data_IF_049256070589
#
_entry.id   IF_049256070589
#
_cell.length_a   1.000
_cell.length_b   1.000
_cell.length_c   1.000
_cell.angle_alpha   90.00
_cell.angle_beta   90.00
_cell.angle_gamma   90.00
#
_symmetry.space_group_name_H-M   'P 1'
#
loop_
_entity.id
_entity.type
_entity.pdbx_description
1 polymer ?
#
# COMPACT_ATOMS: atom_id res chain seq x y z
N UNK A 1 -11.45 -25.68 -7.43
CA UNK A 1 -10.41 -24.54 -7.20
C UNK A 1 -11.82 -23.23 -7.45
N UNK A 2 -11.71 -22.27 -6.38
CA UNK A 2 -12.24 -20.69 -6.45
C UNK A 2 -11.97 -20.10 -7.90
N UNK A 3 -12.65 -19.65 -8.54
CA UNK A 3 -11.87 -19.09 -9.63
C UNK A 3 -11.57 -17.48 -9.20
N UNK A 4 -10.91 -16.75 -9.97
CA UNK A 4 -10.32 -15.33 -9.30
C UNK A 4 -11.93 -14.37 -9.33
N UNK A 5 -12.16 -13.48 -8.14
CA UNK A 5 -13.35 -12.70 -8.00
C UNK A 5 -12.84 -11.10 -8.70
N UNK A 6 -13.50 -11.10 -9.72
CA UNK A 6 -13.19 -9.49 -10.28
C UNK A 6 -14.72 -8.61 -9.81
N UNK A 7 -14.00 -7.62 -9.22
CA UNK A 7 -15.18 -6.60 -9.09
C UNK A 7 -16.04 -6.23 -9.85
N UNK A 8 -15.57 -5.81 -10.93
CA UNK A 8 -16.28 -5.38 -11.82
C UNK A 8 -16.59 -6.21 -13.00
N UNK A 9 -17.70 -6.60 -13.31
CA UNK A 9 -18.43 -7.52 -14.45
C UNK A 9 -18.65 -6.16 -15.84
N UNK A 10 -17.50 -5.68 -16.44
CA UNK A 10 -18.32 -4.72 -17.75
C UNK A 10 -17.84 -6.05 -18.77
N UNK A 11 -19.13 -6.21 -19.11
CA UNK A 11 -19.30 -7.16 -20.63
C UNK A 11 -19.14 -6.16 -21.69
N UNK A 12 -18.10 -6.43 -22.15
CA UNK A 12 -17.50 -6.25 -23.82
C UNK A 12 -18.91 -6.25 -25.08
N UNK A 13 -19.15 -7.44 -25.04
CA UNK A 13 -20.49 -8.09 -25.25
C UNK A 13 -21.12 -7.38 -25.73
N UNK A 14 -22.33 -6.87 -24.46
CA UNK A 14 -23.19 -6.62 -24.06
C UNK A 14 -23.23 -5.05 -24.84
N UNK A 15 -21.61 -4.08 -24.34
CA UNK A 15 -21.54 -2.49 -24.88
C UNK A 15 -21.69 -2.40 -26.34
N UNK A 16 -21.00 -3.73 -27.39
CA UNK A 16 -21.13 -4.15 -28.76
C UNK A 16 -22.75 -4.45 -28.96
N UNK A 17 -23.74 -4.83 -28.18
CA UNK A 17 -24.85 -4.80 -28.82
C UNK A 17 -25.64 -3.59 -28.60
N UNK A 18 -25.04 -2.82 -27.58
CA UNK A 18 -26.06 -1.53 -27.70
C UNK A 18 -25.74 -0.60 -28.50
N UNK A 19 -24.20 -0.86 -29.21
CA UNK A 19 -24.18 -0.02 -30.82
C UNK A 19 -25.43 -0.45 -31.64
N UNK A 20 -25.88 -0.83 -31.46
CA UNK A 20 -27.41 -1.08 -32.75
C UNK A 20 -28.71 0.25 -32.16
N UNK A 21 -28.36 0.38 -30.51
CA UNK A 21 -29.38 1.50 -30.09
C UNK A 21 -28.99 3.09 -30.56
N UNK A 22 -27.61 3.22 -30.75
CA UNK A 22 -27.13 4.24 -30.59
C UNK A 22 -27.34 4.91 -32.10
N UNK A 23 -27.89 6.38 -31.53
CA UNK A 23 -28.00 7.41 -32.76
C UNK A 23 -27.12 8.18 -33.35
N UNK A 24 -26.68 6.99 -34.10
CA UNK A 24 -25.44 7.13 -34.96
C UNK A 24 -25.13 6.48 -36.33
N UNK A 25 -25.15 7.40 -37.72
CA UNK A 25 -24.78 6.27 -38.95
C UNK A 25 -24.26 5.13 -38.54
N UNK A 26 -24.94 4.35 -39.46
CA UNK A 26 -24.13 2.76 -39.85
C UNK A 26 -22.66 3.02 -39.78
N UNK A 27 -21.92 3.29 -40.96
CA UNK A 27 -21.01 3.94 -40.54
C UNK A 27 -20.02 3.87 -39.95
N UNK A 28 -20.50 4.97 -38.93
CA UNK A 28 -19.70 5.17 -37.70
C UNK A 28 -19.82 3.89 -36.61
N UNK A 29 -20.67 3.18 -36.90
CA UNK A 29 -21.08 1.52 -35.90
C UNK A 29 -20.49 0.73 -36.77
N UNK A 30 -19.81 0.70 -37.92
CA UNK A 30 -18.61 -0.53 -38.64
C UNK A 30 -17.65 -0.10 -37.89
N UNK A 31 -16.66 1.66 -38.00
CA UNK A 31 -15.83 2.31 -37.57
C UNK A 31 -15.42 1.61 -36.41
N UNK A 32 -16.46 1.95 -35.16
CA UNK A 32 -16.28 1.77 -34.07
C UNK A 32 -15.63 0.49 -33.79
N UNK A 33 -16.78 -0.70 -34.29
CA UNK A 33 -16.21 -2.22 -34.43
C UNK A 33 -14.75 -2.91 -35.32
N UNK A 34 -14.44 -1.99 -36.00
CA UNK A 34 -13.05 -2.15 -36.08
C UNK A 34 -11.98 -1.46 -35.44
N UNK A 35 -12.49 -0.48 -34.98
CA UNK A 35 -11.63 0.64 -34.09
C UNK A 35 -11.28 -0.68 -32.39
N UNK A 36 -12.32 -0.75 -31.78
CA UNK A 36 -12.13 -1.54 -30.99
C UNK A 36 -11.82 -3.16 -31.34
N UNK A 37 -11.61 -3.63 -32.73
CA UNK A 37 -10.30 -4.74 -33.01
C UNK A 37 -9.29 -4.55 -33.05
N UNK A 38 -8.93 -3.58 -33.50
CA UNK A 38 -7.80 -2.59 -33.66
C UNK A 38 -7.05 -2.22 -32.33
N UNK A 39 -7.61 -1.82 -31.60
CA UNK A 39 -7.46 -1.96 -30.05
C UNK A 39 -7.06 -3.04 -29.34
N UNK A 40 -8.08 -4.31 -29.24
CA UNK A 40 -7.63 -5.37 -29.00
C UNK A 40 -6.05 -5.99 -29.88
N UNK A 41 -5.90 -5.75 -30.79
CA UNK A 41 -4.66 -6.34 -31.05
C UNK A 41 -3.21 -5.17 -30.95
N UNK A 42 -4.07 -4.02 -30.66
CA UNK A 42 -2.80 -2.87 -29.90
C UNK A 42 -2.22 -1.95 -31.34
N UNK A 43 -2.91 -2.30 -32.58
CA UNK A 43 -2.66 -1.25 -33.48
C UNK A 43 -2.54 0.31 -33.08
N UNK A 44 -3.92 0.34 -32.61
CA UNK A 44 -4.22 1.82 -31.86
C UNK A 44 -2.94 2.13 -30.81
N UNK A 45 -2.35 1.35 -30.40
CA UNK A 45 -1.75 1.63 -29.21
C UNK A 45 -0.48 1.16 -28.99
N UNK A 46 0.50 1.83 -29.76
CA UNK A 46 2.21 1.26 -30.41
C UNK A 46 2.10 -0.42 -29.65
N UNK A 47 1.50 -1.00 -30.24
CA UNK A 47 1.37 -2.54 -30.09
C UNK A 47 1.26 -2.99 -28.70
N UNK A 48 0.75 -2.28 -27.76
CA UNK A 48 0.10 -2.53 -26.75
C UNK A 48 -1.59 -2.93 -26.94
N UNK A 49 -1.95 -4.11 -26.37
CA UNK A 49 -3.51 -4.70 -26.48
C UNK A 49 -3.95 -3.67 -24.91
N UNK A 50 -5.33 -3.54 -25.38
CA UNK A 50 -6.02 -2.70 -24.74
C UNK A 50 -6.98 -3.81 -24.01
N UNK A 51 -7.19 -3.98 -22.67
CA UNK A 51 -8.30 -5.12 -22.23
C UNK A 51 -9.85 -4.27 -22.18
N UNK A 52 -10.70 -5.72 -22.44
CA UNK A 52 -12.11 -5.91 -22.52
C UNK A 52 -12.83 -4.57 -22.14
N UNK A 53 -12.35 -4.10 -20.39
CA UNK A 53 -12.68 -3.36 -19.92
C UNK A 53 -12.37 -2.37 -19.91
N UNK A 54 -11.73 -1.84 -20.89
CA UNK A 54 -11.00 -0.37 -21.49
C UNK A 54 -11.85 0.01 -22.52
N UNK A 55 -12.17 -1.35 -23.48
CA UNK A 55 -12.43 -1.34 -24.80
C UNK A 55 -13.73 -0.73 -24.46
N UNK A 56 -14.39 -1.14 -23.65
CA UNK A 56 -16.22 -1.00 -23.06
C UNK A 56 -16.10 0.53 -22.70
N UNK A 57 -14.78 0.88 -21.73
CA UNK A 57 -14.61 2.04 -21.26
C UNK A 57 -14.60 3.89 -22.48
N UNK A 58 -14.36 2.96 -23.70
CA UNK A 58 -13.94 3.70 -24.73
C UNK A 58 -15.34 4.17 -25.47
N UNK A 59 -15.78 3.06 -25.86
CA UNK A 59 -17.16 3.36 -26.19
C UNK A 59 -18.10 3.96 -25.30
N UNK A 60 -18.36 3.61 -24.01
CA UNK A 60 -19.09 4.56 -23.13
C UNK A 60 -18.47 6.14 -23.35
N UNK A 61 -17.39 6.56 -23.64
CA UNK A 61 -16.87 7.76 -23.68
C UNK A 61 -17.25 8.81 -24.66
N UNK A 62 -17.07 7.79 -26.20
CA UNK A 62 -17.26 8.09 -27.53
C UNK A 62 -18.46 8.34 -27.79
N UNK A 63 -19.32 7.35 -26.98
CA UNK A 63 -20.73 7.83 -27.47
C UNK A 63 -21.28 9.38 -27.11
N UNK A 64 -20.72 9.78 -26.48
CA UNK A 64 -21.24 11.44 -25.96
C UNK A 64 -21.04 12.29 -27.20
N UNK A 65 -19.96 11.87 -28.08
CA UNK A 65 -19.90 12.96 -28.86
C UNK A 65 -20.28 12.23 -30.09
N UNK A 66 -20.43 11.60 -30.49
CA UNK A 66 -20.52 10.61 -31.40
C UNK A 66 -22.14 10.88 -31.83
N UNK A 67 -22.93 10.25 -30.70
CA UNK A 67 -24.28 10.40 -31.01
C UNK A 67 -25.11 12.40 -30.83
N UNK A 68 -24.02 13.59 -29.96
CA UNK A 68 -24.40 14.36 -30.15
C UNK A 68 -24.02 15.08 -31.33
N UNK A 69 -23.37 14.53 -32.28
CA UNK A 69 -23.20 15.27 -33.74
C UNK A 69 -23.91 14.37 -35.05
N UNK A 70 -23.88 13.06 -34.79
CA UNK A 70 -24.95 11.89 -35.51
C UNK A 70 -24.41 12.38 -36.65
N UNK A 71 -23.30 12.47 -36.87
CA UNK A 71 -22.98 12.73 -38.78
C UNK A 71 -21.85 11.16 -39.05
N UNK A 72 -21.41 11.32 -39.77
CA UNK A 72 -20.25 9.96 -40.01
C UNK A 72 -18.75 10.86 -39.85
N UNK A 73 -17.75 9.83 -39.09
CA UNK A 73 -16.73 10.29 -38.88
C UNK A 73 -15.91 11.48 -40.06
N UNK A 74 -15.53 11.16 -40.92
CA UNK A 74 -15.33 11.90 -41.86
C UNK A 74 -16.04 13.32 -42.41
N UNK A 75 -17.07 12.95 -42.04
CA UNK A 75 -17.89 14.82 -42.65
C UNK A 75 -17.91 15.27 -41.15
N UNK A 76 -17.14 15.48 -40.18
CA UNK A 76 -16.81 16.10 -39.00
C UNK A 76 -16.00 17.07 -39.26
N UNK A 77 -16.31 18.27 -38.98
CA UNK A 77 -15.70 19.37 -39.01
C UNK A 77 -15.35 20.63 -37.78
N UNK A 78 -14.52 21.56 -37.63
CA UNK A 78 -13.81 21.92 -36.10
C UNK A 78 -15.22 22.43 -35.71
N UNK A 79 -16.00 23.29 -36.37
CA UNK A 79 -17.44 23.92 -35.93
C UNK A 79 -18.15 22.39 -35.08
N UNK A 80 -18.15 21.58 -35.67
CA UNK A 80 -18.86 20.16 -34.94
C UNK A 80 -18.59 20.13 -33.33
N UNK A 81 -16.79 19.99 -33.74
CA UNK A 81 -16.17 20.23 -32.08
C UNK A 81 -16.29 21.48 -30.90
N UNK A 82 -16.08 22.41 -31.89
CA UNK A 82 -16.27 23.52 -30.97
C UNK A 82 -17.89 23.35 -30.44
N UNK A 83 -18.87 23.22 -30.91
CA UNK A 83 -20.36 23.35 -30.59
C UNK A 83 -19.80 22.28 -29.64
N UNK A 84 -19.68 20.86 -29.89
CA UNK A 84 -19.71 19.84 -29.23
C UNK A 84 -18.88 20.32 -27.56
N UNK A 85 -17.91 20.95 -27.52
CA UNK A 85 -17.21 21.28 -26.18
C UNK A 85 -17.83 22.28 -25.78
N UNK A 86 -18.24 23.29 -26.12
CA UNK A 86 -18.86 24.28 -25.22
C UNK A 86 -19.99 23.78 -24.59
N UNK A 87 -21.17 22.65 -25.47
CA UNK A 87 -21.91 22.25 -24.70
C UNK A 87 -21.67 21.16 -23.53
N UNK A 88 -20.33 20.37 -23.67
CA UNK A 88 -19.69 19.49 -22.60
C UNK A 88 -19.26 20.60 -21.75
N UNK A 89 -18.33 21.41 -21.72
CA UNK A 89 -17.84 22.61 -21.13
C UNK A 89 -19.16 23.07 -19.96
N UNK A 90 -20.12 23.63 -20.36
CA UNK A 90 -21.20 24.58 -19.97
C UNK A 90 -22.30 23.62 -19.45
N UNK A 91 -21.98 22.15 -19.19
CA UNK A 91 -22.94 21.53 -18.46
C UNK A 91 -24.12 20.88 -19.27
N UNK A 92 -24.55 21.35 -20.72
CA UNK A 92 -25.84 21.22 -20.98
C UNK A 92 -26.03 19.80 -21.37
N UNK A 93 -25.12 19.08 -21.52
CA UNK A 93 -24.84 17.72 -22.37
C UNK A 93 -24.85 16.71 -20.91
N UNK A 94 -25.97 16.06 -20.34
CA UNK A 94 -25.98 15.15 -19.39
C UNK A 94 -25.36 13.83 -19.00
N UNK A 95 -25.27 13.09 -17.91
CA UNK A 95 -24.94 11.72 -17.89
C UNK A 95 -26.31 10.97 -17.96
N UNK A 96 -26.19 10.23 -19.06
CA UNK A 96 -27.73 8.96 -19.14
C UNK A 96 -28.63 8.60 -18.15
N UNK A 97 -27.88 7.99 -17.10
CA UNK A 97 -28.30 7.68 -15.88
C UNK A 97 -28.72 8.53 -14.95
N UNK A 98 -28.39 9.81 -14.61
CA UNK A 98 -28.79 10.70 -13.55
C UNK A 98 -29.19 11.99 -13.80
N UNK A 99 -29.13 12.14 -15.03
CA UNK A 99 -29.71 13.68 -15.63
C UNK A 99 -28.85 14.37 -14.66
N UNK A 100 -27.55 14.30 -14.22
CA UNK A 100 -26.77 15.38 -13.71
C UNK A 100 -25.72 15.74 -14.41
N UNK A 101 -24.57 16.93 -14.71
CA UNK A 101 -23.46 17.16 -15.41
C UNK A 101 -22.08 15.55 -15.27
N UNK A 102 -21.81 16.30 -16.08
CA UNK A 102 -20.47 15.20 -16.60
C UNK A 102 -19.50 15.90 -15.46
N UNK A 103 -18.55 14.48 -14.23
CA UNK A 103 -17.55 15.10 -13.47
C UNK A 103 -16.48 15.47 -14.88
N UNK A 104 -15.40 16.29 -14.39
CA UNK A 104 -14.65 17.18 -14.97
C UNK A 104 -13.45 16.07 -15.37
N UNK A 105 -13.36 14.99 -14.64
CA UNK A 105 -12.47 13.60 -15.39
C UNK A 105 -12.58 13.03 -15.99
N UNK A 106 -14.47 12.41 -15.85
CA UNK A 106 -14.82 12.42 -17.49
C UNK A 106 -14.95 12.74 -18.42
N UNK A 107 -15.23 14.42 -18.11
CA UNK A 107 -14.84 15.56 -19.62
C UNK A 107 -13.40 14.76 -20.52
N UNK A 108 -13.00 15.20 -19.59
CA UNK A 108 -11.00 14.96 -19.76
C UNK A 108 -11.03 13.70 -20.45
N UNK A 109 -11.72 12.68 -20.02
CA UNK A 109 -11.55 11.04 -20.43
C UNK A 109 -12.14 11.20 -21.80
N UNK A 110 -13.11 12.12 -21.81
CA UNK A 110 -14.21 11.70 -23.03
C UNK A 110 -13.26 12.59 -24.48
N UNK A 111 -12.60 14.04 -24.03
CA UNK A 111 -11.58 14.32 -24.96
C UNK A 111 -10.44 13.68 -25.40
N UNK A 112 -9.94 13.02 -24.23
CA UNK A 112 -9.02 11.55 -23.96
C UNK A 112 -9.16 10.74 -25.43
N UNK A 113 -10.51 10.47 -24.91
CA UNK A 113 -11.20 9.00 -26.01
C UNK A 113 -11.40 9.72 -27.30
N UNK A 114 -11.75 10.99 -27.45
CA UNK A 114 -12.14 11.50 -28.87
C UNK A 114 -10.96 11.59 -29.79
N UNK A 115 -9.93 12.32 -29.25
CA UNK A 115 -8.54 12.50 -30.18
C UNK A 115 -7.90 11.27 -30.69
N UNK A 116 -8.23 10.36 -29.60
CA UNK A 116 -7.51 8.90 -29.96
C UNK A 116 -8.33 8.07 -31.13
N UNK A 117 -9.74 8.35 -30.84
CA UNK A 117 -10.49 7.87 -32.30
C UNK A 117 -10.12 8.65 -33.51
N UNK A 118 -10.50 9.70 -33.26
CA UNK A 118 -10.19 10.51 -34.38
C UNK A 118 -8.31 10.44 -35.36
N UNK A 119 -7.74 10.36 -34.39
CA UNK A 119 -6.36 10.26 -34.79
C UNK A 119 -6.04 8.97 -35.46
N UNK A 120 -6.96 7.81 -34.99
CA UNK A 120 -6.58 6.48 -35.68
C UNK A 120 -7.92 6.38 -37.30
N UNK A 121 -8.45 7.33 -37.54
CA UNK A 121 -9.62 7.24 -38.55
C UNK A 121 -9.76 8.41 -39.20
N UNK A 122 -8.61 9.38 -38.58
CA UNK A 122 -8.23 10.82 -39.55
C UNK A 122 -6.64 10.66 -40.25
N UNK A 123 -6.27 10.31 -39.20
CA UNK A 123 -4.87 10.49 -39.20
C UNK A 123 -4.42 11.48 -38.50
N UNK A 124 -2.86 11.71 -38.17
CA UNK A 124 -2.41 12.78 -37.09
C UNK A 124 -3.05 14.24 -37.31
N UNK A 125 -2.41 14.48 -38.65
CA UNK A 125 -2.59 16.03 -39.00
C UNK A 125 -4.04 16.45 -39.09
N UNK A 126 -5.18 15.54 -39.21
CA UNK A 126 -6.36 15.81 -39.03
C UNK A 126 -7.35 15.85 -37.95
N UNK A 127 -6.34 15.29 -36.85
CA UNK A 127 -7.31 15.33 -35.55
C UNK A 127 -6.65 16.17 -34.89
N UNK A 128 -5.05 16.43 -34.97
CA UNK A 128 -4.70 18.23 -34.71
C UNK A 128 -5.61 19.44 -34.88
N UNK A 129 -5.61 19.60 -36.31
CA UNK A 129 -6.73 20.48 -36.91
C UNK A 129 -8.26 20.27 -36.29
N UNK A 130 -8.88 19.51 -35.48
CA UNK A 130 -10.04 19.55 -35.53
C UNK A 130 -10.21 19.19 -33.93
N UNK A 131 -9.24 18.80 -33.21
CA UNK A 131 -9.49 18.15 -31.87
C UNK A 131 -7.91 18.50 -31.00
N UNK A 132 -6.93 19.04 -31.85
CA UNK A 132 -5.69 19.25 -30.89
C UNK A 132 -5.71 20.36 -29.82
N UNK A 133 -6.51 21.13 -29.85
CA UNK A 133 -6.48 22.31 -28.56
C UNK A 133 -8.15 22.09 -27.40
N UNK A 134 -8.64 20.32 -27.58
CA UNK A 134 -8.91 20.28 -26.59
C UNK A 134 -8.46 19.99 -25.75
N UNK A 135 -8.48 20.44 -24.17
CA UNK A 135 -7.52 20.59 -23.29
C UNK A 135 -7.86 19.24 -22.44
N UNK A 136 -6.86 18.39 -22.39
CA UNK A 136 -6.92 17.26 -22.17
C UNK A 136 -5.97 17.03 -20.21
N UNK A 137 -5.53 17.92 -19.98
CA UNK A 137 -5.19 18.35 -18.63
C UNK A 137 -6.45 18.31 -17.27
N UNK A 138 -5.85 17.47 -16.26
CA UNK A 138 -6.72 17.47 -14.94
C UNK A 138 -5.69 17.74 -14.43
N UNK A 139 -5.70 18.81 -13.68
CA UNK A 139 -5.40 18.77 -11.91
C UNK A 139 -5.91 17.64 -11.39
N UNK A 140 -4.63 17.24 -10.58
CA UNK A 140 -4.69 16.43 -9.46
C UNK A 140 -5.18 16.89 -8.24
N UNK A 141 -6.36 16.12 -8.00
CA UNK A 141 -6.86 16.56 -6.87
C UNK A 141 -6.14 15.51 -5.47
N UNK A 142 -5.68 16.13 -4.57
CA UNK A 142 -5.11 15.40 -3.32
C UNK A 142 -6.38 14.51 -2.49
N UNK A 143 -6.03 13.39 -3.08
CA UNK A 143 -7.23 12.41 -2.52
C UNK A 143 -7.76 12.27 -1.37
N UNK A 144 -8.98 11.99 -0.64
CA UNK A 144 -9.59 12.67 0.11
C UNK A 144 -8.53 10.60 1.28
N UNK A 145 -8.45 11.26 2.72
CA UNK A 145 -8.20 9.86 3.50
C UNK A 145 -8.92 10.04 4.68
N UNK A 146 -8.72 8.68 5.50
CA UNK A 146 -8.75 8.76 6.84
C UNK A 146 -7.31 8.66 7.65
N UNK A 147 -7.77 9.10 8.93
CA UNK A 147 -6.75 9.44 10.13
C UNK A 147 -6.24 7.88 10.90
N UNK A 148 -5.62 7.64 11.30
CA UNK A 148 -5.45 6.52 12.42
C UNK A 148 -6.75 6.38 13.26
N UNK A 149 -6.98 7.74 14.05
CA UNK A 149 -7.78 8.03 14.63
C UNK A 149 -9.69 7.52 14.44
N UNK A 150 -9.62 7.75 12.78
CA UNK A 150 -10.80 7.49 12.25
C UNK A 150 -11.05 5.81 12.22
N UNK A 151 -9.62 5.10 11.85
CA UNK A 151 -9.69 3.32 11.38
C UNK A 151 -9.83 2.81 13.28
N UNK A 152 -9.34 3.56 13.97
CA UNK A 152 -10.13 3.02 15.09
C UNK A 152 -10.83 3.39 15.68
N UNK A 153 -11.50 4.25 15.51
CA UNK A 153 -13.52 4.52 15.15
C UNK A 153 -13.76 3.02 14.58
N UNK A 154 -13.91 3.15 13.51
CA UNK A 154 -14.70 2.22 12.64
C UNK A 154 -14.39 0.57 13.49
N UNK A 155 -12.77 0.36 13.79
CA UNK A 155 -12.62 -0.61 14.12
C UNK A 155 -13.59 -1.11 15.66
N UNK A 156 -13.79 -0.28 16.60
CA UNK A 156 -14.39 -0.21 17.57
C UNK A 156 -15.48 -0.30 17.68
N UNK A 157 -16.58 -0.05 16.19
CA UNK A 157 -17.81 -0.17 15.79
C UNK A 157 -18.03 -1.27 15.46
N UNK A 158 -17.33 -2.29 15.02
CA UNK A 158 -17.29 -3.48 14.06
C UNK A 158 -17.76 -4.57 15.16
N UNK A 159 -19.24 -5.13 14.74
CA UNK A 159 -19.39 -6.05 15.57
C UNK A 159 -18.72 -7.87 15.25
N UNK A 160 -18.59 -8.36 14.10
CA UNK A 160 -17.88 -9.63 13.93
C UNK A 160 -16.50 -9.41 13.76
N UNK A 161 -15.90 -10.82 13.50
CA UNK A 161 -14.37 -10.62 13.32
C UNK A 161 -13.89 -10.58 11.89
N UNK A 162 -14.99 -10.89 10.78
CA UNK A 162 -14.90 -10.46 9.62
C UNK A 162 -14.99 -9.04 9.68
N UNK A 163 -15.63 -8.13 10.32
CA UNK A 163 -15.59 -7.12 9.94
C UNK A 163 -14.58 -6.28 10.91
N UNK A 164 -14.07 -6.71 11.62
CA UNK A 164 -12.34 -6.00 12.35
C UNK A 164 -11.72 -6.65 11.18
N UNK A 165 -11.10 -7.44 10.65
CA UNK A 165 -10.19 -8.15 9.36
C UNK A 165 -10.35 -7.32 8.02
N UNK A 166 -11.40 -7.28 7.63
CA UNK A 166 -12.03 -6.24 6.49
C UNK A 166 -11.19 -4.43 6.52
N UNK A 167 -11.51 -4.19 8.05
CA UNK A 167 -10.90 -2.72 8.32
C UNK A 167 -9.93 -2.90 8.40
N UNK A 168 -9.19 -3.39 9.58
CA UNK A 168 -7.58 -3.62 9.44
C UNK A 168 -6.78 -4.13 8.00
N UNK A 169 -6.77 -4.99 7.56
CA UNK A 169 -6.31 -5.55 6.46
C UNK A 169 -6.36 -4.77 5.60
N UNK A 170 -7.46 -4.39 5.31
CA UNK A 170 -7.65 -3.03 3.60
C UNK A 170 -7.04 -1.66 4.25
N UNK A 171 -6.73 -1.04 5.81
CA UNK A 171 -5.82 0.19 6.04
C UNK A 171 -4.34 -0.38 5.93
N UNK A 172 -4.05 -1.42 6.79
CA UNK A 172 -2.83 -1.75 6.41
C UNK A 172 -1.95 -2.45 5.81
N UNK A 173 -2.52 -3.54 4.57
CA UNK A 173 -2.58 -3.67 3.36
C UNK A 173 -2.37 -2.36 2.38
N UNK A 174 -3.02 -1.89 2.44
CA UNK A 174 -3.71 -0.90 1.64
C UNK A 174 -4.16 -1.79 -0.13
N UNK A 175 -4.03 -3.00 0.09
CA UNK A 175 -4.65 -3.91 -1.21
C UNK A 175 -6.02 -3.32 -1.86
N UNK A 176 -5.90 -3.12 -3.23
CA UNK A 176 -6.95 -3.18 -3.89
C UNK A 176 -7.95 -4.33 -3.31
N UNK A 177 -8.81 -3.28 -3.91
CA UNK A 177 -10.30 -4.74 -3.36
C UNK A 177 -10.46 -5.77 -4.38
N UNK A 178 -10.03 -6.19 -5.12
CA UNK A 178 -10.23 -7.26 -6.18
C UNK A 178 -9.09 -8.17 -5.51
N UNK A 179 -7.67 -7.15 -4.99
CA UNK A 179 -6.47 -8.40 -4.43
C UNK A 179 -7.04 -8.63 -2.60
N UNK A 180 -7.49 -7.61 -1.93
CA UNK A 180 -8.30 -8.15 -1.22
C UNK A 180 -9.37 -9.04 -0.64
N UNK A 181 -10.13 -8.96 -1.83
CA UNK A 181 -11.32 -10.27 -2.18
C UNK A 181 -10.79 -11.39 -2.65
N UNK A 182 -9.40 -11.66 -2.89
CA UNK A 182 -9.03 -13.25 -3.25
C UNK A 182 -7.85 -13.68 -2.57
N UNK A 183 -7.65 -13.13 -1.68
CA UNK A 183 -6.75 -13.35 -0.28
C UNK A 183 -7.13 -14.86 -0.04
N UNK A 184 -6.39 -15.72 0.23
CA UNK A 184 -6.74 -17.15 0.58
C UNK A 184 -5.56 -17.27 1.78
N UNK A 185 -6.20 -18.80 2.68
CA UNK A 185 -5.02 -18.38 3.91
C UNK A 185 -3.89 -18.67 3.78
N UNK A 186 -3.87 -19.72 2.59
CA UNK A 186 -2.44 -20.04 1.96
C UNK A 186 -1.28 -18.68 1.69
N UNK A 187 -2.29 -17.36 1.55
CA UNK A 187 -1.52 -15.97 1.31
C UNK A 187 -0.92 -15.52 2.86
N UNK A 188 -1.74 -15.94 3.69
CA UNK A 188 -1.22 -15.13 5.12
C UNK A 188 -0.17 -16.00 6.12
N UNK A 189 0.89 -15.52 6.45
CA UNK A 189 1.38 -16.04 7.51
C UNK A 189 1.68 -15.27 8.55
N UNK A 190 1.22 -16.02 9.67
CA UNK A 190 1.55 -15.59 11.49
C UNK A 190 2.70 -15.62 10.99
N UNK A 191 2.99 -14.76 12.09
CA UNK A 191 4.25 -14.38 12.92
C UNK A 191 4.75 -16.04 13.67
N UNK A 192 6.11 -16.29 13.57
CA UNK A 192 6.64 -17.62 14.14
C UNK A 192 8.18 -17.09 15.13
N UNK A 193 7.91 -17.90 16.18
CA UNK A 193 9.24 -17.36 16.67
C UNK A 193 9.42 -15.53 17.35
N UNK A 194 10.94 -15.43 16.39
CA UNK A 194 10.94 -13.74 17.32
C UNK A 194 10.10 -13.05 15.84
N UNK A 195 9.51 -13.53 15.34
CA UNK A 195 8.80 -12.43 13.80
C UNK A 195 7.73 -12.00 14.72
N UNK A 196 7.36 -10.43 14.47
CA UNK A 196 6.11 -9.89 15.61
C UNK A 196 5.29 -9.18 14.23
N UNK A 197 5.34 -9.47 12.94
CA UNK A 197 4.36 -9.43 11.77
C UNK A 197 3.63 -10.37 11.07
N UNK A 198 2.44 -10.22 10.69
CA UNK A 198 1.62 -11.23 9.51
C UNK A 198 2.52 -10.63 8.21
N UNK A 199 3.10 -11.49 7.39
CA UNK A 199 2.79 -11.54 5.93
C UNK A 199 2.01 -12.30 5.21
N UNK A 200 1.40 -10.92 3.79
CA UNK A 200 0.77 -11.10 3.12
C UNK A 200 1.29 -11.11 1.84
N UNK A 201 1.27 -12.26 1.66
CA UNK A 201 1.37 -12.24 -0.16
C UNK A 201 -0.11 -12.14 -0.86
N UNK A 202 0.08 -10.82 -1.79
CA UNK A 202 -0.87 -10.63 -2.90
C UNK A 202 -0.14 -10.77 -4.14
N UNK A 203 -0.61 -12.22 -4.72
CA UNK A 203 -0.62 -13.11 -5.95
C UNK A 203 -0.83 -11.85 -6.92
N UNK A 204 0.08 -12.48 -8.46
CA UNK A 204 0.03 -11.69 -9.68
C UNK A 204 -1.13 -11.84 -10.14
N UNK A 205 -1.64 -13.26 -10.15
CA UNK A 205 -2.82 -13.50 -11.24
C UNK A 205 -4.02 -12.79 -11.15
N UNK A 206 -4.61 -12.09 -9.52
CA UNK A 206 -5.46 -11.35 -9.34
C UNK A 206 -5.48 -10.08 -9.11
N UNK A 207 -4.34 -9.30 -9.02
CA UNK A 207 -3.67 -8.10 -8.98
C UNK A 207 -3.27 -7.71 -10.56
N UNK A 208 -3.34 -6.27 -10.65
CA UNK A 208 -3.25 -5.10 -11.84
C UNK A 208 -1.82 -5.40 -11.88
N UNK A 209 -0.75 -5.32 -11.00
CA UNK A 209 0.55 -5.64 -10.80
C UNK A 209 1.26 -6.38 -10.25
N UNK A 210 2.13 -6.53 -10.20
CA UNK A 210 3.15 -7.31 -9.96
C UNK A 210 2.73 -7.81 -8.69
N UNK A 211 3.10 -9.68 -8.17
CA UNK A 211 3.01 -9.71 -6.92
C UNK A 211 3.82 -9.28 -6.19
N UNK A 212 3.56 -9.38 -4.47
CA UNK A 212 4.28 -8.74 -3.53
C UNK A 212 3.96 -9.78 -2.44
N UNK A 213 5.43 -9.51 -1.60
CA UNK A 213 4.69 -9.83 -0.37
C UNK A 213 4.87 -8.53 0.84
N UNK A 214 4.61 -8.46 1.83
CA UNK A 214 4.08 -7.34 2.55
C UNK A 214 3.89 -7.34 3.75
N UNK A 215 4.64 -6.93 4.94
CA UNK A 215 4.32 -6.92 6.39
C UNK A 215 3.67 -5.97 6.73
N UNK A 216 2.64 -6.29 7.78
CA UNK A 216 1.64 -5.70 8.59
C UNK A 216 2.01 -5.34 9.47
N UNK A 217 2.14 -3.83 9.60
CA UNK A 217 2.54 -3.35 11.14
C UNK A 217 1.74 -2.29 11.82
N UNK A 218 0.40 -2.26 11.37
CA UNK A 218 -0.35 -1.34 12.09
C UNK A 218 -0.57 -2.43 13.35
N UNK A 219 -0.67 -1.56 14.50
CA UNK A 219 -0.95 -2.37 15.66
C UNK A 219 -2.20 -3.01 16.29
N UNK A 220 -3.10 -2.77 15.46
CA UNK A 220 -4.31 -3.55 15.44
C UNK A 220 -4.43 -4.98 14.35
N UNK A 221 -3.75 -5.10 13.43
CA UNK A 221 -3.64 -6.09 13.03
C UNK A 221 -3.20 -7.66 12.57
N UNK A 222 -2.41 -7.48 13.81
CA UNK A 222 -1.75 -9.23 14.30
C UNK A 222 -3.24 -9.64 15.10
N UNK A 223 -3.29 -8.97 16.05
CA UNK A 223 -4.76 -9.69 16.63
C UNK A 223 -5.91 -9.99 15.95
N UNK A 224 -6.71 -8.80 15.34
CA UNK A 224 -7.77 -8.96 14.46
C UNK A 224 -7.43 -10.27 13.55
N UNK A 225 -6.06 -10.18 12.61
CA UNK A 225 -6.13 -11.23 11.59
C UNK A 225 -6.10 -12.51 12.41
N UNK A 226 -5.32 -12.84 13.34
CA UNK A 226 -5.46 -13.98 13.75
C UNK A 226 -6.43 -14.74 14.27
N UNK A 227 -7.50 -13.73 15.08
CA UNK A 227 -8.22 -13.98 15.62
C UNK A 227 -9.38 -14.54 14.28
N UNK A 228 -9.56 -13.79 13.46
CA UNK A 228 -10.48 -14.07 12.17
C UNK A 228 -9.67 -15.53 11.61
N UNK A 229 -8.72 -15.46 11.18
CA UNK A 229 -8.36 -16.81 10.44
C UNK A 229 -8.32 -17.91 11.55
N UNK A 230 -8.70 -18.10 13.12
CA UNK A 230 -8.76 -18.99 13.79
C UNK A 230 -10.50 -19.53 14.12
N UNK A 231 -11.25 -18.22 13.89
CA UNK A 231 -13.07 -18.56 13.76
C UNK A 231 -12.93 -19.02 12.14
N UNK A 232 -12.20 -18.55 11.26
CA UNK A 232 -12.48 -19.19 9.91
C UNK A 232 -11.61 -20.86 9.87
N UNK A 233 -10.52 -21.02 10.43
CA UNK A 233 -9.93 -22.65 10.52
C UNK A 233 -11.29 -23.79 11.49
N UNK A 234 -11.64 -23.21 12.23
CA UNK A 234 -12.47 -24.08 13.28
C UNK A 234 -14.07 -23.93 12.23
N UNK A 235 -13.82 -22.85 11.70
CA UNK A 235 -15.01 -23.32 10.44
C UNK A 235 -15.09 -24.25 8.72
N UNK A 236 -13.84 -24.99 9.21
CA UNK A 236 -13.33 -25.49 7.93
C UNK A 236 -12.47 -25.20 6.83
N UNK A 237 -11.60 -23.68 7.06
CA UNK A 237 -11.41 -22.96 6.14
C UNK A 237 -10.10 -24.01 5.88
N UNK A 238 -9.92 -24.03 4.19
CA UNK A 238 -8.46 -24.83 4.02
C UNK A 238 -7.59 -23.96 3.57
N UNK A 239 -6.26 -24.13 3.42
CA UNK A 239 -5.76 -23.41 2.20
C UNK A 239 -5.63 -22.90 1.39
N UNK A 240 -6.27 -23.56 -0.17
CA UNK A 240 -6.92 -22.61 -0.80
C UNK A 240 -8.15 -21.69 -1.18
N UNK A 241 -8.82 -21.64 0.18
CA UNK A 241 -9.79 -21.15 0.27
C UNK A 241 -10.11 -19.23 0.30
N UNK A 242 -10.98 -18.77 -0.06
CA UNK A 242 -10.88 -17.38 0.43
C UNK A 242 -11.09 -17.01 1.60
N UNK A 243 -10.31 -15.77 2.63
CA UNK A 243 -10.91 -16.13 3.83
C UNK A 243 -11.90 -14.93 3.99
N UNK A 244 -11.79 -14.02 3.03
CA UNK A 244 -13.48 -12.98 3.28
C UNK A 244 -14.03 -13.72 2.62
N UNK A 245 -15.12 -13.82 3.31
CA UNK A 245 -16.63 -14.96 2.55
C UNK A 245 -17.55 -14.12 2.20
N UNK A 246 -17.70 -12.45 1.68
CA UNK A 246 -18.47 -12.01 1.37
C UNK A 246 -18.19 -11.41 0.15
N UNK A 247 -19.57 -10.83 -0.64
CA UNK A 247 -18.85 -10.27 -2.05
C UNK A 247 -18.40 -8.96 -2.03
N UNK A 248 -18.16 -8.18 -3.08
CA UNK A 248 -17.45 -6.97 -3.66
C UNK A 248 -18.74 -6.02 -2.95
N UNK A 249 -20.04 -5.95 -3.58
CA UNK A 249 -20.62 -5.69 -3.22
C UNK A 249 -21.32 -5.07 -1.16
N UNK A 250 -21.90 -6.42 -0.96
CA UNK A 250 -21.53 -6.58 0.38
C UNK A 250 -20.78 -5.76 1.60
N UNK A 251 -19.34 -6.09 0.80
CA UNK A 251 -17.89 -4.97 1.26
C UNK A 251 -18.53 -3.42 1.43
N UNK A 252 -18.84 -3.01 0.27
CA UNK A 252 -19.22 -1.85 -0.48
C UNK A 252 -20.28 -1.27 0.74
N UNK A 253 -21.20 -2.02 0.40
CA UNK A 253 -22.64 -1.41 1.59
C UNK A 253 -21.95 -1.57 3.09
N UNK A 254 -21.54 -2.37 3.28
CA UNK A 254 -21.03 -2.60 4.67
C UNK A 254 -19.81 -1.48 5.04
N UNK A 255 -19.13 -0.88 4.27
CA UNK A 255 -18.23 -0.23 4.40
C UNK A 255 -18.84 1.66 4.57
N UNK A 256 -19.78 1.33 3.18
CA UNK A 256 -20.77 2.73 3.31
C UNK A 256 -21.90 3.48 4.44
N UNK A 257 -22.13 2.09 4.86
CA UNK A 257 -23.23 2.10 6.05
C UNK A 257 -22.46 2.33 7.68
N UNK A 258 -21.37 1.85 7.78
CA UNK A 258 -20.25 2.11 8.46
C UNK A 258 -19.78 3.66 8.68
N UNK A 259 -19.04 3.90 7.79
CA UNK A 259 -18.30 5.66 7.62
C UNK A 259 -19.80 6.28 7.29
N UNK A 260 -20.87 6.06 7.80
CA UNK A 260 -22.02 7.13 7.41
C UNK A 260 -22.60 7.13 9.13
N UNK A 261 -22.58 5.52 9.48
CA UNK A 261 -22.63 5.78 11.17
C UNK A 261 -22.25 6.57 11.82
N UNK A 262 -20.41 5.62 11.67
CA UNK A 262 -19.57 6.69 12.54
C UNK A 262 -18.31 7.85 12.46
N UNK A 263 -18.13 8.46 10.98
CA UNK A 263 -17.99 9.26 10.45
C UNK A 263 -19.06 10.05 9.75
N UNK A 264 -19.98 9.93 9.81
CA UNK A 264 -20.93 10.80 9.03
C UNK A 264 -20.09 11.08 7.40
N UNK A 265 -19.38 10.47 6.87
CA UNK A 265 -19.10 10.62 5.84
C UNK A 265 -18.88 9.17 4.60
N UNK A 266 -18.98 9.28 3.65
CA UNK A 266 -18.66 8.46 2.32
C UNK A 266 -17.32 7.35 2.50
N UNK A 267 -17.21 6.41 3.30
CA UNK A 267 -15.90 5.12 3.06
C UNK A 267 -16.70 4.18 1.83
N UNK A 268 -15.41 3.84 1.01
CA UNK A 268 -14.99 3.12 0.42
C UNK A 268 -13.49 1.95 0.32
N UNK A 269 -13.26 0.93 -0.21
CA UNK A 269 -12.07 0.47 -0.45
C UNK A 269 -10.74 1.06 -0.70
N UNK A 270 -11.41 1.84 -1.90
CA UNK A 270 -9.94 2.47 -2.35
C UNK A 270 -9.74 3.78 -1.05
N UNK A 271 -10.58 4.60 -0.32
CA UNK A 271 -10.18 5.48 0.54
C UNK A 271 -9.38 4.65 1.30
N UNK A 272 -9.61 3.67 2.22
CA UNK A 272 -8.91 2.67 2.76
C UNK A 272 -7.02 2.79 2.35
N UNK A 273 -7.53 2.52 1.01
CA UNK A 273 -5.75 2.53 0.20
C UNK A 273 -5.24 3.84 0.23
N UNK A 274 -6.00 5.07 -0.19
CA UNK A 274 -5.54 6.11 0.23
C UNK A 274 -5.17 6.55 1.81
N UNK A 275 -5.43 6.45 2.60
CA UNK A 275 -5.69 6.09 3.85
C UNK A 275 -4.21 5.83 4.65
N UNK A 276 -4.23 4.49 4.14
CA UNK A 276 -2.66 3.60 4.09
C UNK A 276 -1.56 4.31 3.71
N UNK A 277 -1.88 4.86 2.38
CA UNK A 277 -0.53 5.16 1.89
C UNK A 277 -0.47 6.43 2.37
N UNK A 278 -1.13 6.80 2.60
CA UNK A 278 -0.72 8.54 3.60
C UNK A 278 -0.21 8.26 4.89
N UNK A 279 -0.63 7.09 5.45
CA UNK A 279 0.05 6.79 6.95
C UNK A 279 1.60 6.03 6.69
N UNK A 280 1.92 5.33 5.31
CA UNK A 280 2.83 4.40 5.57
C UNK A 280 3.79 6.12 4.89
N UNK A 281 3.12 6.69 4.27
CA UNK A 281 4.23 7.85 3.29
C UNK A 281 4.78 8.47 4.34
N UNK A 282 4.64 8.88 6.06
CA UNK A 282 5.69 9.37 6.99
C UNK A 282 6.53 8.28 7.47
N UNK A 283 6.55 7.03 6.73
CA UNK A 283 7.38 5.93 7.49
C UNK A 283 8.58 5.30 6.74
N UNK A 284 7.90 5.15 5.47
CA UNK A 284 8.57 4.69 4.52
C UNK A 284 9.09 6.01 3.36
N UNK A 285 10.33 5.41 2.44
CA UNK A 285 10.55 5.73 1.61
C UNK A 285 10.28 5.85 0.50
N UNK A 286 10.33 6.29 -1.12
CA UNK A 286 9.67 6.41 -2.03
C UNK A 286 10.06 4.83 -2.62
N UNK A 287 10.86 4.17 -2.42
CA UNK A 287 11.22 3.13 -3.34
C UNK A 287 10.50 1.85 -2.46
N UNK A 288 10.16 1.99 -1.43
CA UNK A 288 9.26 0.90 -0.27
C UNK A 288 7.69 1.33 -0.32
N UNK A 289 7.58 2.26 -0.71
CA UNK A 289 5.88 2.84 -1.26
C UNK A 289 5.72 2.36 -2.34
N UNK A 290 6.58 2.12 -3.37
CA UNK A 290 5.95 1.86 -4.81
C UNK A 290 5.80 0.19 -4.64
N UNK A 291 7.20 -0.37 -4.26
CA UNK A 291 7.00 -2.08 -3.53
C UNK A 291 5.48 -1.96 -2.91
N UNK A 292 5.56 -1.21 -1.83
CA UNK A 292 4.08 -1.97 -0.82
C UNK A 292 2.30 -2.13 -1.89
N UNK A 293 2.96 -0.83 -2.62
CA UNK A 293 1.23 -0.52 -3.09
C UNK A 293 1.31 -1.10 -4.43
N UNK A 294 2.43 -1.58 -5.38
CA UNK A 294 2.65 -2.59 -6.48
C UNK A 294 2.76 -0.74 -7.06
N UNK A 295 3.19 -0.02 -7.43
CA UNK A 295 3.23 1.11 -8.14
C UNK A 295 4.78 0.82 -8.77
N UNK A 296 4.51 1.37 -10.39
CA UNK A 296 6.05 1.69 -11.21
C UNK A 296 6.57 2.69 -10.24
N UNK A 297 8.29 2.19 -10.16
CA UNK A 297 9.26 3.36 -9.75
C UNK A 297 9.41 4.59 -10.82
N UNK A 298 8.54 4.74 -11.38
CA UNK A 298 8.22 5.70 -12.72
C UNK A 298 7.25 6.68 -12.22
N UNK A 299 6.00 6.26 -11.29
CA UNK A 299 5.02 6.67 -10.97
C UNK A 299 5.33 7.82 -10.06
N UNK A 300 4.37 8.73 -10.32
CA UNK A 300 4.03 10.11 -9.30
C UNK A 300 2.91 10.02 -8.17
N UNK A 301 2.61 8.27 -8.18
CA UNK A 301 2.02 8.45 -6.89
C UNK A 301 2.59 8.30 -5.57
N UNK A 302 3.83 8.14 -5.42
CA UNK A 302 4.46 7.96 -3.78
C UNK A 302 4.30 9.60 -3.81
N UNK A 303 4.94 10.45 -4.69
CA UNK A 303 5.08 11.98 -4.29
C UNK A 303 3.87 12.12 -3.65
N UNK A 304 2.68 12.07 -4.17
CA UNK A 304 1.49 12.60 -3.96
C UNK A 304 0.82 12.59 -2.73
N UNK A 305 1.69 11.14 -1.57
CA UNK A 305 1.00 11.04 -0.39
C UNK A 305 2.08 11.45 0.15
N UNK A 306 3.43 11.41 -0.44
CA UNK A 306 4.96 12.34 0.19
C UNK A 306 4.61 14.28 0.82
N UNK A 307 4.34 14.48 -0.20
CA UNK A 307 4.07 15.79 -0.24
C UNK A 307 2.33 16.09 0.38
N UNK A 308 1.94 15.05 0.66
CA UNK A 308 0.34 15.10 1.69
C UNK A 308 1.06 14.91 3.33
N UNK A 309 1.71 14.36 3.07
CA UNK A 309 2.38 14.29 5.23
C UNK A 309 3.28 14.97 5.59
N UNK A 310 3.27 16.45 4.52
CA UNK A 310 3.95 17.52 4.81
C UNK A 310 5.67 17.24 5.38
N UNK A 311 5.87 16.24 4.53
CA UNK A 311 7.66 15.51 5.02
C UNK A 311 8.37 16.75 4.34
N UNK A 312 7.70 17.64 3.65
CA UNK A 312 8.26 17.96 2.79
C UNK A 312 10.14 18.72 3.74
N UNK A 313 9.82 19.15 4.28
CA UNK A 313 11.50 19.64 5.75
C UNK A 313 11.48 19.33 7.25
N UNK A 314 10.36 19.04 7.97
CA UNK A 314 10.84 18.75 8.85
C UNK A 314 11.09 17.28 9.55
N UNK A 315 11.41 16.55 8.51
CA UNK A 315 11.67 15.00 9.06
C UNK A 315 13.10 14.67 8.99
N UNK A 316 13.20 15.41 8.19
CA UNK A 316 15.14 15.46 7.91
C UNK A 316 15.80 15.62 9.22
N UNK A 317 15.32 16.42 9.73
CA UNK A 317 16.22 16.93 11.13
C UNK A 317 15.63 15.26 11.97
N UNK A 318 14.44 14.95 12.33
CA UNK A 318 13.91 13.60 12.75
C UNK A 318 14.85 12.60 13.07
N UNK A 319 15.06 12.33 11.36
CA UNK A 319 15.46 10.95 10.60
C UNK A 319 17.64 11.19 11.61
N UNK A 320 18.01 12.49 11.32
CA UNK A 320 19.03 12.56 11.39
C UNK A 320 19.23 12.11 13.64
N UNK A 321 18.65 12.75 13.56
CA UNK A 321 17.95 12.84 15.57
C UNK A 321 18.05 11.22 16.00
N UNK A 322 17.20 10.48 15.41
CA UNK A 322 16.54 9.09 15.55
C UNK A 322 17.89 8.00 14.76
N UNK A 323 18.97 8.49 14.01
CA UNK A 323 20.21 8.09 13.35
C UNK A 323 20.79 7.97 14.68
N UNK A 324 21.03 9.59 15.54
CA UNK A 324 22.02 9.10 16.29
C UNK A 324 21.72 8.46 17.35
N UNK A 325 20.17 8.84 18.08
CA UNK A 325 19.77 7.99 18.82
C UNK A 325 19.85 6.65 18.83
N UNK A 326 20.25 6.08 17.58
CA UNK A 326 20.21 4.57 17.71
C UNK A 326 21.63 4.49 17.85
N UNK A 327 22.42 4.90 16.93
CA UNK A 327 24.08 4.81 17.30
C UNK A 327 24.06 5.06 19.18
N UNK A 328 23.94 5.85 19.68
CA UNK A 328 24.37 6.09 21.24
C UNK A 328 23.11 4.69 21.76
N UNK A 329 22.29 4.63 21.43
CA UNK A 329 21.66 2.98 22.17
C UNK A 329 22.44 1.67 22.01
N UNK A 330 23.10 1.74 20.57
CA UNK A 330 24.05 0.81 20.17
C UNK A 330 25.69 1.04 21.08
N UNK A 331 25.95 1.82 21.17
CA UNK A 331 26.93 2.22 21.72
C UNK A 331 26.96 2.19 23.50
N UNK A 332 25.89 2.56 24.35
CA UNK A 332 25.42 2.71 25.47
C UNK A 332 24.96 0.51 25.58
N UNK A 333 24.58 0.22 24.48
CA UNK A 333 24.77 -1.71 25.32
C UNK A 333 25.96 -1.96 25.13
N UNK A 334 27.19 -1.38 24.22
CA UNK A 334 28.22 -2.05 24.08
C UNK A 334 29.20 -1.53 25.71
N UNK A 335 29.09 -0.52 25.93
CA UNK A 335 29.31 0.18 27.11
C UNK A 335 28.84 -0.46 28.29
N UNK A 336 27.84 -1.26 28.08
CA UNK A 336 27.25 -2.01 29.46
C UNK A 336 27.62 -3.38 28.88
N UNK A 337 27.67 -3.84 28.29
CA UNK A 337 28.45 -5.52 28.27
C UNK A 337 29.89 -5.51 28.59
N UNK A 338 30.80 -4.14 28.13
CA UNK A 338 32.11 -4.13 28.87
C UNK A 338 31.69 -4.36 29.85
N UNK A 339 31.29 -3.23 30.62
CA UNK A 339 31.12 -3.26 31.98
C UNK A 339 31.17 -3.95 33.12
N UNK A 340 29.72 -4.97 32.31
CA UNK A 340 29.44 -6.80 33.04
C UNK A 340 30.97 -7.80 33.10
N UNK A 341 31.49 -7.58 31.58
CA UNK A 341 32.49 -8.23 32.02
C UNK A 341 33.92 -7.55 32.26
N UNK A 342 34.04 -6.30 32.80
CA UNK A 342 34.88 -5.76 33.89
C UNK A 342 34.57 -6.15 35.33
N UNK A 343 33.17 -6.17 35.42
CA UNK A 343 32.94 -6.25 36.70
C UNK A 343 32.72 -7.94 36.86
N UNK A 344 32.99 -9.04 36.63
CA UNK A 344 33.36 -10.53 36.54
C UNK A 344 34.46 -10.11 36.52
N UNK A 345 35.43 -9.75 35.96
CA UNK A 345 36.94 -10.17 35.96
C UNK A 345 36.97 -9.47 37.18
N UNK A 346 36.53 -7.99 38.18
CA UNK A 346 36.91 -8.04 39.08
C UNK A 346 36.83 -8.99 40.37
N UNK A 347 35.46 -9.16 39.99
CA UNK A 347 35.06 -10.05 40.97
C UNK A 347 35.85 -11.57 41.35
N UNK A 348 36.48 -12.55 39.93
CA UNK A 348 37.52 -13.42 40.33
C UNK A 348 38.70 -12.65 40.40
N UNK A 349 38.85 -11.25 40.16
CA UNK A 349 40.41 -10.97 40.72
C UNK A 349 40.53 -10.99 42.52
N UNK A 350 39.33 -10.44 42.69
CA UNK A 350 38.81 -10.50 44.81
C UNK A 350 38.89 -11.75 45.01
N UNK A 351 38.30 -12.75 44.30
CA UNK A 351 38.59 -14.20 45.11
C UNK A 351 40.25 -14.55 45.14
N UNK A 352 40.71 -14.34 43.72
CA UNK A 352 42.19 -15.02 43.64
C UNK A 352 42.78 -14.09 44.79
N UNK A 353 42.70 -12.90 45.27
CA UNK A 353 43.29 -12.26 46.05
C UNK A 353 42.96 -12.94 47.80
N UNK A 354 41.66 -13.20 47.80
CA UNK A 354 41.28 -13.74 49.13
C UNK A 354 41.72 -14.99 48.75
N UNK A 355 41.86 -15.86 48.66
CA UNK A 355 42.96 -17.05 48.29
C UNK A 355 44.09 -17.41 48.20
N UNK A 356 44.54 -16.44 47.89
CA UNK A 356 46.30 -15.80 47.97
C UNK A 356 46.80 -15.31 49.59
N UNK A 357 45.36 -14.41 50.12
CA UNK A 357 45.32 -14.02 51.71
C UNK A 357 45.30 -15.60 52.59
N UNK A 358 44.35 -16.24 52.40
CA UNK A 358 43.80 -17.50 53.02
C UNK A 358 45.28 -18.54 53.10
N UNK A 359 46.04 -18.73 51.85
CA UNK A 359 46.96 -19.50 51.78
C UNK A 359 48.39 -18.66 52.00
N UNK A 360 48.45 -17.29 52.45
CA UNK A 360 49.59 -16.56 53.04
C UNK A 360 49.27 -16.74 54.63
N UNK A 361 48.20 -16.52 54.83
CA UNK A 361 48.12 -17.10 56.31
C UNK A 361 47.81 -18.42 56.73
N UNK A 362 47.94 -19.43 55.95
CA UNK A 362 48.44 -20.56 56.78
C UNK A 362 49.64 -20.83 56.64
N UNK A 363 50.52 -20.39 55.16
CA UNK A 363 51.90 -20.20 55.55
C UNK A 363 52.99 -19.89 56.76
N UNK A 364 52.30 -18.63 56.93
CA UNK A 364 52.88 -18.10 58.26
C UNK A 364 52.43 -18.73 59.39
N UNK A 365 50.73 -19.31 59.75
CA UNK A 365 50.61 -20.26 60.56
C UNK A 365 51.59 -21.54 60.52
N UNK A 366 51.64 -22.57 59.60
CA UNK A 366 52.98 -23.45 59.10
C UNK A 366 54.64 -22.73 59.71
N UNK A 367 54.68 -21.76 59.12
CA UNK A 367 56.21 -20.93 59.93
C UNK A 367 56.17 -20.56 61.29
N UNK A 368 55.12 -20.56 61.75
CA UNK A 368 54.75 -19.99 63.30
C UNK A 368 54.67 -21.03 64.50
N UNK A 369 54.48 -22.53 63.59
CA UNK A 369 54.78 -23.55 64.54
C UNK A 369 56.30 -24.27 63.97
N UNK A 370 56.81 -24.18 63.20
CA UNK A 370 58.13 -24.55 63.24
C UNK A 370 59.38 -23.99 64.50
N UNK A 371 59.69 -24.53 65.30
CA UNK A 371 60.92 -24.20 66.12
C UNK A 371 62.06 -23.61 65.37
N UNK A 372 62.87 -23.80 64.11
CA UNK A 372 63.35 -23.36 63.76
C UNK A 372 63.38 -21.85 62.64
N UNK A 373 62.46 -21.83 62.46
CA UNK A 373 61.70 -20.65 62.27
C UNK A 373 61.97 -19.15 62.75
N UNK A 374 60.79 -19.88 64.31
CA UNK A 374 61.53 -19.02 65.51
C UNK A 374 62.18 -18.55 65.94
N UNK A 375 64.00 -19.18 65.91
CA UNK A 375 65.36 -19.34 65.84
C UNK A 375 65.76 -17.74 64.51
N UNK A 376 65.20 -17.97 63.98
CA UNK A 376 65.29 -16.86 62.79
C UNK A 376 64.77 -15.99 63.02
N UNK A 377 63.61 -15.64 63.21
CA UNK A 377 62.79 -14.73 63.46
C UNK A 377 63.54 -13.73 64.20
N UNK A 378 64.15 -14.59 65.84
CA UNK A 378 64.70 -13.47 66.72
C UNK A 378 65.77 -13.44 66.11
N UNK A 379 66.28 -13.99 65.25
CA UNK A 379 67.68 -13.44 64.72
C UNK A 379 67.79 -12.34 64.04
N UNK A 380 66.61 -12.13 63.11
CA UNK A 380 66.47 -10.92 62.15
C UNK A 380 65.94 -9.91 63.42
N UNK A 381 65.13 -10.19 64.16
CA UNK A 381 64.90 -8.64 64.80
C UNK A 381 65.89 -8.46 65.94
N UNK A 382 66.94 -8.95 66.02
CA UNK A 382 67.90 -9.08 66.49
C UNK A 382 68.99 -8.23 65.90
N UNK A 383 68.53 -8.02 64.63
CA UNK A 383 69.47 -7.02 63.42
C UNK A 383 69.14 -6.27 63.20
N UNK A 384 67.43 -5.71 63.10
CA UNK A 384 67.10 -4.55 62.62
C UNK A 384 67.58 -3.01 63.53
N UNK A 385 68.36 -2.56 62.96
CA UNK A 385 68.81 -1.18 63.45
C UNK A 385 67.39 -0.41 64.38
N UNK A 386 67.29 0.22 65.29
CA UNK A 386 66.67 1.08 65.76
C UNK A 386 66.25 2.32 64.30
N UNK A 387 65.21 2.70 64.27
CA UNK A 387 64.62 3.80 63.72
C UNK A 387 64.24 4.84 64.15
#
# INVERSE_FOLDING_TARGET
MVGVIRCTKVSLPDRIRDLAQWQVPQATRVELKRFLHELALGKVNRGTRISEGRQAKYLDLLRVPLEFWNKETAAIVEKDVERFESALASDQIKTRFKAGPYAQSTKVDIRKALKIFLRWRLGEARMVQLAGWLDTHLAQKTPDFLGEHDMEQLLRKCRTGEQRYLIALLFDSGARAQEFLNIRLEDIQLPEGKDNFVKLTLKEEYSKTKGRTISLYWRHSLETVRDWLRERVRQGLRPGDLVYANTYGGMRMFLRRLGKAVLKRRVHPHLFRHSSATFYATKLNRQELCYRYGWRFSSDMPDVYISRSGMENHQLDEKFTQTELATLKDDLVKVTQENQIKAQRIDELQQSIEAMRRNMEMITEVLARNPSVREVEEALRRKRPAA
#
